data_IF_449560622279
#
_entry.id   IF_449560622279
#
_cell.length_a   1.000
_cell.length_b   1.000
_cell.length_c   1.000
_cell.angle_alpha   90.00
_cell.angle_beta   90.00
_cell.angle_gamma   90.00
#
_symmetry.space_group_name_H-M   'P 1'
#
loop_
_entity.id
_entity.type
_entity.pdbx_description
1 polymer ?
#
# COMPACT_ATOMS: atom_id res chain seq x y z
N UNK A 1 17.99 -33.55 6.79
CA UNK A 1 17.26 -33.88 5.91
C UNK A 1 17.02 -35.09 4.92
N UNK A 2 17.87 -35.45 4.14
CA UNK A 2 18.00 -36.94 3.57
C UNK A 2 17.88 -37.94 3.75
N UNK A 3 17.63 -37.92 5.25
CA UNK A 3 17.00 -39.28 5.66
C UNK A 3 15.09 -39.11 6.06
N UNK A 4 15.01 -38.64 5.47
CA UNK A 4 13.11 -38.20 5.43
C UNK A 4 12.88 -38.57 3.86
N UNK A 5 11.42 -39.92 3.94
CA UNK A 5 11.06 -39.67 3.00
C UNK A 5 9.92 -38.52 2.79
N UNK A 6 9.30 -39.09 1.12
CA UNK A 6 8.43 -37.77 0.72
C UNK A 6 7.24 -37.79 1.49
N UNK A 7 6.35 -38.65 2.32
CA UNK A 7 5.82 -38.45 3.05
C UNK A 7 5.69 -37.97 4.09
N UNK A 8 6.93 -37.87 4.74
CA UNK A 8 7.24 -37.33 6.20
C UNK A 8 7.41 -35.91 5.88
N UNK A 9 8.50 -35.43 4.80
CA UNK A 9 8.73 -34.15 3.81
C UNK A 9 7.40 -33.19 3.85
N UNK A 10 6.78 -34.28 3.58
CA UNK A 10 4.86 -33.29 3.11
C UNK A 10 4.17 -32.90 4.74
N UNK A 11 4.15 -34.06 5.03
CA UNK A 11 3.88 -33.58 6.70
C UNK A 11 5.00 -32.60 7.39
N UNK A 12 6.07 -32.35 7.24
CA UNK A 12 6.78 -31.74 8.25
C UNK A 12 6.86 -30.15 7.32
N UNK A 13 6.72 -29.85 6.48
CA UNK A 13 6.96 -28.82 5.64
C UNK A 13 5.07 -28.57 5.64
N UNK A 14 4.45 -29.00 5.50
CA UNK A 14 2.76 -28.69 5.59
C UNK A 14 2.73 -28.13 7.04
N UNK A 15 3.11 -29.05 7.81
CA UNK A 15 2.65 -28.29 9.03
C UNK A 15 3.72 -27.65 9.99
N UNK A 16 4.82 -27.49 9.32
CA UNK A 16 5.53 -25.94 9.66
C UNK A 16 5.19 -24.70 9.19
N UNK A 17 4.28 -25.00 7.82
CA UNK A 17 4.03 -23.88 6.56
C UNK A 17 2.61 -23.18 7.62
N UNK A 18 1.54 -24.27 7.91
CA UNK A 18 0.41 -24.18 8.90
C UNK A 18 0.14 -23.15 9.82
N UNK A 19 1.85 -23.27 10.74
CA UNK A 19 1.93 -22.96 12.11
C UNK A 19 2.42 -21.39 11.59
N UNK A 20 3.16 -21.15 10.57
CA UNK A 20 3.91 -19.85 10.42
C UNK A 20 2.55 -18.94 9.86
N UNK A 21 2.03 -19.64 8.73
CA UNK A 21 0.54 -19.04 8.18
C UNK A 21 -0.54 -18.94 9.47
N UNK A 22 -0.88 -19.99 10.84
CA UNK A 22 -1.60 -19.39 11.57
C UNK A 22 -1.11 -18.20 12.26
N UNK A 23 0.56 -18.46 12.75
CA UNK A 23 0.90 -17.04 13.23
C UNK A 23 0.76 -15.83 12.80
N UNK A 24 1.39 -15.84 11.00
CA UNK A 24 0.91 -14.43 10.27
C UNK A 24 -0.63 -13.66 10.75
N UNK A 25 -1.59 -14.90 10.33
CA UNK A 25 -2.62 -14.64 10.37
C UNK A 25 -3.56 -13.83 12.15
N UNK A 26 -2.95 -14.22 12.98
CA UNK A 26 -3.04 -13.65 14.37
C UNK A 26 -2.76 -12.64 14.56
N UNK A 27 -1.16 -12.43 13.93
CA UNK A 27 -0.74 -10.82 13.97
C UNK A 27 -1.55 -10.36 12.82
N UNK A 28 -2.23 -10.60 11.35
CA UNK A 28 -3.24 -9.72 10.94
C UNK A 28 -4.20 -9.36 11.26
N UNK A 29 -5.07 -10.10 12.11
CA UNK A 29 -6.05 -10.13 13.39
C UNK A 29 -5.96 -9.25 14.57
N UNK A 30 -4.67 -9.28 14.86
CA UNK A 30 -4.16 -7.97 15.98
C UNK A 30 -4.05 -6.44 15.45
N UNK A 31 -3.48 -6.81 14.66
CA UNK A 31 -3.54 -5.21 13.35
C UNK A 31 -4.54 -4.73 12.63
N UNK A 32 -6.03 -5.69 13.00
CA UNK A 32 -7.20 -5.55 12.42
C UNK A 32 -7.88 -5.13 13.65
N UNK A 33 -7.97 -4.87 14.73
CA UNK A 33 -8.24 -4.93 15.75
C UNK A 33 -7.68 -3.42 16.53
N UNK A 34 -6.60 -3.22 15.98
CA UNK A 34 -5.89 -2.13 16.33
C UNK A 34 -6.02 -1.35 15.16
N UNK A 35 -6.47 -1.30 13.86
CA UNK A 35 -7.30 -0.28 12.99
C UNK A 35 -8.60 0.32 13.20
N UNK A 36 -9.43 -0.99 13.72
CA UNK A 36 -10.84 -1.07 14.20
C UNK A 36 -10.31 -0.10 14.78
N UNK A 37 -9.66 0.01 16.36
CA UNK A 37 -9.70 1.32 17.05
C UNK A 37 -9.76 2.47 16.50
N UNK A 38 -8.72 2.80 15.92
CA UNK A 38 -8.28 3.87 15.17
C UNK A 38 -9.35 4.49 14.07
N UNK A 39 -9.90 3.69 13.22
CA UNK A 39 -11.10 4.00 12.63
C UNK A 39 -12.34 4.19 13.10
N UNK A 40 -12.49 3.72 14.74
CA UNK A 40 -13.72 4.24 15.23
C UNK A 40 -13.62 5.90 15.73
N UNK A 41 -12.34 5.95 16.11
CA UNK A 41 -12.45 7.17 16.56
C UNK A 41 -12.15 8.09 15.06
N UNK A 42 -11.77 8.05 14.33
CA UNK A 42 -11.75 9.18 13.12
C UNK A 42 -12.98 9.00 12.43
N UNK A 43 -13.73 7.77 12.48
CA UNK A 43 -14.73 8.26 12.33
C UNK A 43 -15.91 9.04 12.92
N UNK A 44 -15.72 9.26 13.83
CA UNK A 44 -16.29 10.47 14.16
C UNK A 44 -15.92 12.13 13.59
N UNK A 45 -14.91 11.92 13.86
CA UNK A 45 -14.40 12.93 12.89
C UNK A 45 -14.90 13.26 11.30
N UNK A 46 -15.04 11.95 10.83
CA UNK A 46 -15.48 11.98 9.14
C UNK A 46 -17.18 12.56 9.50
N UNK A 47 -17.50 12.03 10.44
CA UNK A 47 -19.29 12.03 10.77
C UNK A 47 -19.28 13.80 10.87
N UNK A 48 -18.68 14.18 11.82
CA UNK A 48 -18.92 15.61 12.33
C UNK A 48 -18.65 16.75 10.61
N UNK A 49 -17.46 16.85 10.27
CA UNK A 49 -17.01 16.76 9.29
C UNK A 49 -18.26 17.19 8.12
N UNK A 50 -18.94 15.98 7.59
CA UNK A 50 -19.83 15.75 6.64
C UNK A 50 -21.31 16.12 7.25
N UNK A 51 -21.40 16.33 8.42
CA UNK A 51 -22.66 17.59 8.88
C UNK A 51 -22.55 18.77 8.79
N UNK A 52 -20.78 19.08 9.48
CA UNK A 52 -20.65 20.59 9.25
C UNK A 52 -20.87 21.23 7.43
N UNK A 53 -20.69 19.98 6.47
CA UNK A 53 -20.28 20.63 4.92
C UNK A 53 -21.65 20.30 4.18
N UNK A 54 -22.31 19.25 5.07
CA UNK A 54 -24.09 19.61 4.58
C UNK A 54 -24.77 20.87 5.01
N UNK A 55 -24.43 21.14 6.56
CA UNK A 55 -24.84 22.80 6.61
C UNK A 55 -24.78 23.80 6.29
N UNK A 56 -23.26 24.13 5.44
CA UNK A 56 -22.69 24.92 5.31
C UNK A 56 -23.21 25.14 3.83
N UNK A 57 -23.32 24.45 3.15
CA UNK A 57 -23.99 23.84 1.49
C UNK A 57 -25.30 24.32 1.51
N UNK A 58 -26.66 23.80 2.69
CA UNK A 58 -27.62 24.20 3.24
C UNK A 58 -27.47 25.67 3.27
N UNK A 59 -26.81 26.37 3.87
CA UNK A 59 -27.20 28.04 4.31
C UNK A 59 -26.81 28.48 2.89
N UNK A 60 -25.66 28.17 1.93
CA UNK A 60 -25.13 28.56 1.17
C UNK A 60 -26.70 28.88 -0.52
N UNK A 61 -27.29 27.54 0.11
CA UNK A 61 -28.43 27.56 -1.08
C UNK A 61 -29.44 28.48 -0.60
N UNK A 62 -29.63 28.28 0.40
CA UNK A 62 -31.03 29.36 1.34
C UNK A 62 -30.77 30.96 1.23
N UNK A 63 -29.35 31.22 1.29
CA UNK A 63 -28.66 32.50 1.16
C UNK A 63 -29.58 32.78 -0.56
N UNK A 64 -28.94 32.13 -1.42
CA UNK A 64 -29.27 32.35 -2.82
C UNK A 64 -30.85 32.23 -3.20
N UNK A 65 -31.42 31.58 -2.54
CA UNK A 65 -32.74 30.86 -2.98
C UNK A 65 -33.54 32.46 -2.23
N UNK A 66 -33.28 32.92 -1.02
CA UNK A 66 -34.02 34.36 -0.65
C UNK A 66 -33.31 35.48 -1.65
N UNK A 67 -32.02 35.35 -1.73
CA UNK A 67 -31.51 36.65 -2.63
C UNK A 67 -32.29 36.62 -3.95
N UNK A 68 -32.87 35.66 -4.37
CA UNK A 68 -33.98 35.70 -6.04
C UNK A 68 -34.58 35.86 -5.55
N UNK A 69 -35.67 35.55 -4.39
CA UNK A 69 -36.88 35.78 -4.21
C UNK A 69 -36.83 37.37 -3.74
N UNK A 70 -35.83 38.34 -3.10
CA UNK A 70 -36.06 39.23 -2.97
C UNK A 70 -35.73 40.34 -4.11
N UNK A 71 -35.27 39.80 -5.31
CA UNK A 71 -35.24 40.72 -6.40
C UNK A 71 -33.31 41.34 -6.24
N UNK A 72 -33.10 40.68 -5.13
CA UNK A 72 -31.35 41.44 -4.95
C UNK A 72 -30.51 41.03 -5.67
N UNK A 73 -30.76 39.99 -6.31
CA UNK A 73 -29.52 38.77 -7.53
C UNK A 73 -30.66 38.73 -8.39
N UNK A 74 -30.48 39.21 -10.45
CA UNK A 74 -30.90 38.74 -10.81
C UNK A 74 -30.43 36.52 -11.01
N UNK A 75 -32.01 36.41 -11.26
CA UNK A 75 -31.86 34.73 -11.73
C UNK A 75 -30.69 34.21 -13.14
N UNK A 76 -29.13 34.89 -13.08
CA UNK A 76 -28.27 34.72 -14.35
C UNK A 76 -27.23 33.41 -13.93
N UNK A 77 -26.72 32.87 -15.59
CA UNK A 77 -25.98 31.67 -15.05
C UNK A 77 -24.66 32.47 -14.01
N UNK A 78 -24.66 33.08 -13.70
CA UNK A 78 -23.78 33.70 -12.25
C UNK A 78 -23.94 32.98 -10.67
N UNK A 79 -25.28 32.56 -10.82
CA UNK A 79 -25.56 31.61 -9.51
C UNK A 79 -24.73 30.41 -9.71
N UNK A 80 -24.71 29.73 -10.88
CA UNK A 80 -24.15 28.60 -10.50
C UNK A 80 -22.58 28.92 -10.53
N UNK A 81 -21.72 29.92 -10.81
CA UNK A 81 -20.63 30.24 -10.29
C UNK A 81 -20.48 30.56 -9.12
N UNK A 82 -21.16 31.37 -8.42
CA UNK A 82 -21.30 31.80 -7.32
C UNK A 82 -21.02 30.63 -5.87
N UNK A 83 -22.30 29.56 -6.42
CA UNK A 83 -22.30 28.38 -5.53
C UNK A 83 -20.91 27.83 -4.94
N UNK A 84 -20.35 27.02 -6.30
CA UNK A 84 -18.58 26.55 -5.75
C UNK A 84 -18.12 27.46 -5.21
N UNK A 85 -18.02 28.77 -5.79
CA UNK A 85 -16.96 29.90 -5.62
C UNK A 85 -17.16 30.13 -3.49
N UNK A 86 -18.27 30.44 -3.67
CA UNK A 86 -18.38 30.63 -1.97
C UNK A 86 -18.57 29.18 -0.77
N UNK A 87 -18.87 28.14 -1.73
CA UNK A 87 -18.65 27.18 -1.07
C UNK A 87 -16.99 27.07 -0.37
N UNK A 88 -15.71 27.03 -1.62
CA UNK A 88 -14.55 27.09 -1.61
C UNK A 88 -14.08 27.95 -0.73
N UNK A 89 -14.65 29.49 -0.90
CA UNK A 89 -14.43 30.38 0.18
C UNK A 89 -14.61 29.70 1.44
N UNK A 90 -15.94 29.34 1.49
CA UNK A 90 -15.86 28.54 3.60
C UNK A 90 -15.56 27.84 3.45
N UNK A 91 -14.69 26.83 3.11
CA UNK A 91 -13.73 25.53 2.85
C UNK A 91 -12.45 26.48 3.42
N UNK A 92 -11.97 27.51 2.95
CA UNK A 92 -10.71 27.81 3.11
C UNK A 92 -10.41 28.55 4.28
N UNK A 93 -11.62 29.46 4.80
CA UNK A 93 -12.15 30.30 6.06
C UNK A 93 -11.51 29.18 6.95
N UNK A 94 -12.47 27.84 6.90
CA UNK A 94 -12.71 26.27 7.98
C UNK A 94 -11.53 25.54 8.18
N UNK A 95 -10.70 25.99 6.85
CA UNK A 95 -9.69 24.68 6.93
C UNK A 95 -8.67 24.64 7.74
N UNK A 96 -8.10 25.63 8.80
CA UNK A 96 -6.97 26.02 10.34
C UNK A 96 -7.76 25.31 11.05
N UNK A 97 -9.12 25.41 11.29
CA UNK A 97 -10.37 24.81 11.99
C UNK A 97 -10.02 23.27 11.97
N UNK A 98 -10.36 22.91 11.32
CA UNK A 98 -10.50 21.30 10.56
C UNK A 98 -9.14 20.54 10.85
N UNK A 99 -8.70 21.77 10.36
CA UNK A 99 -7.01 20.92 10.29
C UNK A 99 -6.54 20.35 12.39
N UNK A 100 -6.70 21.43 13.00
CA UNK A 100 -6.72 21.45 14.69
C UNK A 100 -7.57 20.55 14.90
N UNK A 101 -8.57 20.17 14.52
CA UNK A 101 -9.54 19.10 15.21
C UNK A 101 -9.12 17.86 14.37
N UNK A 102 -8.99 17.43 13.01
CA UNK A 102 -7.99 16.43 12.63
C UNK A 102 -7.29 15.93 13.53
N UNK A 103 -6.23 17.02 13.80
CA UNK A 103 -5.13 16.44 14.96
C UNK A 103 -5.31 16.36 16.05
N UNK A 104 -6.79 16.77 16.68
CA UNK A 104 -6.72 16.16 18.20
C UNK A 104 -7.46 15.01 17.83
N UNK A 105 -8.49 14.48 17.02
CA UNK A 105 -8.67 13.18 16.60
C UNK A 105 -7.83 12.39 16.43
N UNK A 106 -7.19 12.58 15.18
CA UNK A 106 -5.74 11.67 15.16
C UNK A 106 -4.79 10.81 16.11
N UNK A 107 -4.54 12.11 17.42
CA UNK A 107 -3.74 12.10 18.02
C UNK A 107 -4.53 11.18 19.11
N UNK A 108 -5.97 11.22 19.24
CA UNK A 108 -6.71 10.35 20.13
C UNK A 108 -6.76 8.99 19.82
N UNK A 109 -7.22 8.88 18.03
CA UNK A 109 -6.80 7.80 17.36
C UNK A 109 -5.44 6.56 17.50
N UNK A 110 -4.45 7.53 17.46
CA UNK A 110 -3.06 6.94 17.26
C UNK A 110 -3.04 6.29 18.78
N UNK A 111 -3.70 6.55 19.78
CA UNK A 111 -3.71 6.54 21.20
C UNK A 111 -4.18 5.20 21.58
N UNK A 112 -5.69 5.35 20.83
CA UNK A 112 -6.22 3.63 20.94
C UNK A 112 -6.01 2.90 20.38
N UNK A 113 -5.40 2.77 19.03
CA UNK A 113 -4.48 2.11 18.24
C UNK A 113 -3.67 1.58 19.04
N UNK A 114 -2.65 1.79 19.83
CA UNK A 114 -1.46 1.41 20.67
C UNK A 114 -2.35 1.34 21.93
N UNK A 115 -3.31 1.58 22.13
CA UNK A 115 -4.36 0.86 23.52
C UNK A 115 -4.81 -0.87 23.10
N UNK A 116 -5.27 -0.80 21.30
CA UNK A 116 -5.80 -2.25 21.32
C UNK A 116 -4.83 -2.92 21.39
N UNK A 117 -3.54 -2.65 21.05
CA UNK A 117 -2.58 -3.83 20.69
C UNK A 117 -2.58 -4.48 22.31
N UNK A 118 -2.94 -4.03 23.38
CA UNK A 118 -2.52 -4.55 24.91
C UNK A 118 -4.33 -5.08 25.09
N UNK A 119 -5.19 -5.05 24.56
CA UNK A 119 -6.44 -5.44 24.63
C UNK A 119 -6.59 -6.70 24.64
N UNK A 120 -7.97 -7.32 25.33
CA UNK A 120 -8.04 -8.75 25.73
C UNK A 120 -7.62 -10.22 24.46
N UNK A 121 -8.42 -9.02 23.25
CA UNK A 121 -8.15 -9.58 21.97
C UNK A 121 -7.08 -10.08 21.84
N UNK A 122 -6.53 -9.20 21.17
CA UNK A 122 -5.44 -9.13 21.12
C UNK A 122 -3.88 -9.91 22.09
N UNK A 123 -4.34 -9.77 23.16
CA UNK A 123 -3.77 -10.60 24.27
C UNK A 123 -3.86 -11.82 23.78
N UNK A 124 -4.96 -12.26 23.37
CA UNK A 124 -5.34 -13.99 23.68
C UNK A 124 -4.68 -14.25 22.19
N UNK A 125 -4.67 -13.63 21.19
CA UNK A 125 -4.11 -13.57 19.25
C UNK A 125 -2.38 -14.25 19.87
N UNK A 126 -1.68 -13.27 21.03
CA UNK A 126 -0.34 -13.24 20.97
C UNK A 126 -0.22 -14.30 21.56
N UNK A 127 -0.97 -14.85 23.21
CA UNK A 127 -1.23 -15.97 23.70
C UNK A 127 -0.60 -17.05 22.59
N UNK A 128 -2.14 -17.52 22.17
CA UNK A 128 -2.39 -18.84 20.75
C UNK A 128 -1.16 -18.07 19.66
N UNK A 129 -0.36 -17.19 19.47
CA UNK A 129 1.06 -17.32 18.42
C UNK A 129 1.86 -17.51 19.44
N UNK A 130 2.29 -17.56 20.61
CA UNK A 130 3.16 -17.75 21.19
C UNK A 130 3.16 -19.39 21.50
N UNK A 131 2.28 -19.73 22.12
CA UNK A 131 1.96 -21.14 22.35
C UNK A 131 2.15 -22.05 20.82
N UNK A 132 1.53 -22.12 19.76
CA UNK A 132 2.28 -22.36 18.42
C UNK A 132 3.25 -22.88 17.94
N UNK A 133 3.77 -21.13 18.52
CA UNK A 133 5.75 -21.32 18.13
C UNK A 133 6.71 -21.86 19.09
N UNK A 134 5.48 -21.95 20.26
CA UNK A 134 6.50 -23.05 21.74
C UNK A 134 5.85 -24.56 21.00
N UNK A 135 5.88 -24.78 20.47
CA UNK A 135 4.90 -26.24 20.09
C UNK A 135 6.32 -26.86 19.74
N UNK A 136 6.32 -28.17 20.70
CA UNK A 136 7.67 -29.05 20.52
C UNK A 136 7.79 -29.41 19.09
N UNK A 137 6.99 -29.89 18.46
CA UNK A 137 6.88 -30.54 17.26
C UNK A 137 7.49 -29.16 16.50
N UNK A 138 7.19 -28.28 16.26
CA UNK A 138 7.19 -27.53 15.32
C UNK A 138 8.27 -26.75 15.43
N UNK A 139 9.51 -26.56 16.89
CA UNK A 139 10.85 -26.54 17.45
C UNK A 139 11.48 -27.92 16.88
N UNK A 140 11.48 -29.28 17.09
CA UNK A 140 12.00 -30.48 16.66
C UNK A 140 12.32 -29.91 14.66
N UNK A 141 11.17 -29.69 13.95
CA UNK A 141 11.15 -29.80 13.00
C UNK A 141 11.79 -28.75 12.29
N UNK A 142 11.94 -27.27 12.93
CA UNK A 142 12.58 -26.26 12.60
C UNK A 142 14.21 -26.40 12.49
N UNK A 143 14.34 -26.88 13.66
CA UNK A 143 15.86 -27.39 13.91
C UNK A 143 16.34 -28.35 12.67
N UNK A 144 15.58 -28.99 12.21
CA UNK A 144 15.42 -30.05 10.64
C UNK A 144 15.60 -29.16 9.77
N UNK A 145 15.00 -28.53 8.87
CA UNK A 145 14.73 -27.55 8.41
C UNK A 145 15.97 -26.85 8.11
N UNK A 146 16.85 -26.84 7.00
CA UNK A 146 17.88 -25.31 6.97
C UNK A 146 17.13 -24.02 7.17
N UNK A 147 17.89 -22.98 7.46
CA UNK A 147 17.27 -21.76 8.00
C UNK A 147 17.12 -21.02 6.28
N UNK A 148 18.30 -21.73 5.30
CA UNK A 148 17.48 -20.62 4.04
C UNK A 148 16.23 -20.99 3.28
N UNK A 149 15.92 -21.96 4.21
CA UNK A 149 14.37 -22.50 3.82
C UNK A 149 13.42 -22.26 4.46
N UNK A 150 13.57 -21.84 5.76
CA UNK A 150 13.01 -21.76 6.64
C UNK A 150 11.78 -20.12 7.12
N UNK A 151 10.78 -20.30 6.11
CA UNK A 151 10.01 -19.18 5.80
C UNK A 151 9.12 -19.49 4.84
N UNK A 152 7.56 -18.90 5.33
CA UNK A 152 6.08 -19.47 4.45
C UNK A 152 6.50 -19.81 3.33
N UNK A 153 7.26 -18.80 2.29
CA UNK A 153 6.69 -18.78 1.16
C UNK A 153 7.82 -20.08 0.40
N UNK A 154 8.72 -20.27 0.53
CA UNK A 154 9.71 -21.61 0.73
C UNK A 154 9.35 -22.93 1.29
N UNK A 155 8.90 -22.76 2.74
CA UNK A 155 8.04 -23.99 2.60
C UNK A 155 6.68 -24.45 1.80
N UNK A 156 5.63 -23.37 1.53
CA UNK A 156 4.43 -23.75 0.70
C UNK A 156 5.35 -23.94 -0.65
N UNK A 157 6.50 -23.49 -1.27
CA UNK A 157 6.97 -24.38 -2.64
C UNK A 157 7.46 -26.04 -2.85
N UNK A 158 8.30 -25.74 -1.36
CA UNK A 158 8.98 -26.86 -1.19
C UNK A 158 7.85 -28.20 -0.67
N UNK A 159 6.70 -27.81 0.00
CA UNK A 159 5.52 -28.62 -0.16
C UNK A 159 4.61 -28.91 -1.13
N UNK A 160 4.43 -28.21 -2.04
CA UNK A 160 3.68 -27.88 -2.97
C UNK A 160 4.75 -29.12 -4.23
N UNK A 161 5.85 -29.13 -4.57
CA UNK A 161 7.08 -29.57 -5.17
C UNK A 161 6.92 -31.09 -5.24
N UNK A 162 6.49 -31.55 -3.65
CA UNK A 162 6.64 -33.01 -3.16
C UNK A 162 5.09 -33.26 -3.55
N UNK A 163 4.46 -32.77 -3.06
CA UNK A 163 2.69 -32.79 -3.00
C UNK A 163 2.29 -33.37 -4.57
N UNK A 164 3.16 -32.13 -5.83
CA UNK A 164 2.53 -32.83 -6.75
C UNK A 164 3.94 -33.66 -7.92
N UNK A 165 4.30 -34.26 -6.72
CA UNK A 165 5.84 -35.48 -7.67
C UNK A 165 6.82 -34.79 -8.22
N UNK A 166 6.99 -33.33 -8.85
CA UNK A 166 8.05 -33.14 -8.95
C UNK A 166 9.12 -33.34 -8.58
N UNK A 167 9.08 -33.51 -7.17
CA UNK A 167 10.25 -33.85 -6.35
C UNK A 167 10.07 -34.73 -5.63
N UNK A 168 10.59 -36.03 -5.44
CA UNK A 168 10.56 -37.07 -4.50
C UNK A 168 11.63 -37.14 -3.19
N UNK A 169 12.24 -36.08 -3.10
CA UNK A 169 13.04 -35.97 -2.00
C UNK A 169 13.26 -34.39 -2.03
N UNK A 170 14.09 -33.99 -0.57
CA UNK A 170 14.50 -32.45 -0.46
C UNK A 170 15.42 -31.76 -1.18
N UNK A 171 16.61 -32.63 -1.68
CA UNK A 171 17.57 -32.18 -2.78
C UNK A 171 16.86 -31.72 -4.05
N UNK A 172 16.00 -32.69 -4.60
CA UNK A 172 15.08 -32.36 -5.79
C UNK A 172 14.50 -31.15 -5.51
N UNK A 173 13.87 -31.19 -4.06
CA UNK A 173 12.18 -29.77 -4.05
C UNK A 173 13.44 -28.71 -3.86
N UNK A 174 14.62 -28.53 -3.21
CA UNK A 174 15.68 -27.13 -2.72
C UNK A 174 16.03 -27.23 -4.32
N UNK A 175 16.22 -27.80 -5.08
CA UNK A 175 16.92 -27.94 -6.38
C UNK A 175 16.20 -26.98 -7.47
N UNK A 176 14.80 -27.38 -7.18
CA UNK A 176 13.82 -26.52 -8.10
C UNK A 176 13.35 -25.05 -7.42
N UNK A 177 13.24 -25.00 -6.46
CA UNK A 177 13.20 -23.27 -5.41
C UNK A 177 14.42 -22.86 -6.02
N UNK A 178 15.45 -23.15 -5.92
CA UNK A 178 17.02 -22.56 -6.26
C UNK A 178 16.49 -22.04 -7.79
N UNK A 179 16.40 -22.99 -8.88
CA UNK A 179 15.85 -22.61 -10.05
C UNK A 179 14.62 -21.58 -10.45
N UNK A 180 13.51 -21.68 -9.70
CA UNK A 180 12.61 -21.01 -9.86
C UNK A 180 13.03 -19.54 -9.27
N UNK A 181 13.67 -19.26 -7.92
CA UNK A 181 14.19 -18.14 -7.17
C UNK A 181 15.09 -17.33 -8.29
N UNK A 182 16.36 -18.23 -9.09
CA UNK A 182 16.86 -17.61 -10.15
C UNK A 182 16.37 -17.24 -11.24
N UNK A 183 15.29 -17.75 -12.02
CA UNK A 183 14.52 -17.30 -13.03
C UNK A 183 13.93 -16.36 -12.61
N UNK A 184 13.01 -15.98 -11.12
CA UNK A 184 12.13 -14.65 -10.98
C UNK A 184 13.73 -13.52 -11.05
N UNK A 185 14.45 -13.59 -10.44
CA UNK A 185 15.89 -12.82 -10.49
C UNK A 185 16.33 -12.55 -11.74
N UNK A 186 16.49 -12.83 -12.49
CA UNK A 186 16.69 -13.02 -13.77
C UNK A 186 15.66 -12.28 -14.52
N UNK A 187 13.87 -12.35 -14.52
CA UNK A 187 12.79 -11.67 -14.76
C UNK A 187 13.10 -10.11 -14.28
N UNK A 188 13.18 -10.08 -13.34
CA UNK A 188 13.07 -8.61 -12.48
C UNK A 188 14.15 -7.57 -13.31
N UNK A 189 16.22 -8.35 -13.45
CA UNK A 189 16.70 -7.77 -13.40
C UNK A 189 16.26 -7.33 -15.19
N UNK A 190 15.71 -8.49 -16.10
CA UNK A 190 15.40 -7.52 -17.39
C UNK A 190 14.13 -6.34 -17.25
N UNK A 191 13.53 -6.32 -16.50
CA UNK A 191 12.25 -5.76 -16.42
C UNK A 191 13.09 -4.24 -16.28
N UNK A 192 14.11 -4.20 -15.14
CA UNK A 192 14.78 -3.00 -14.77
C UNK A 192 15.53 -2.67 -15.78
N UNK A 193 16.08 -3.59 -16.84
CA UNK A 193 17.33 -3.38 -17.51
C UNK A 193 16.22 -2.43 -19.01
N UNK A 194 15.30 -3.13 -19.44
CA UNK A 194 13.77 -2.16 -20.03
C UNK A 194 13.85 -1.04 -19.52
N UNK A 195 13.17 -0.71 -18.52
CA UNK A 195 13.14 0.16 -17.94
C UNK A 195 14.08 1.40 -18.00
N UNK A 196 15.28 1.54 -17.54
CA UNK A 196 16.30 1.54 -17.95
C UNK A 196 16.84 2.44 -19.33
N UNK A 197 17.10 1.28 -20.22
CA UNK A 197 16.71 1.53 -21.80
C UNK A 197 15.76 2.36 -22.13
N UNK A 198 14.41 2.32 -22.10
CA UNK A 198 13.30 3.35 -22.37
C UNK A 198 13.48 4.61 -21.74
N UNK A 199 14.58 4.87 -20.77
CA UNK A 199 15.07 6.08 -20.17
C UNK A 199 16.40 6.78 -21.01
N UNK A 200 17.13 6.00 -21.39
CA UNK A 200 17.78 5.71 -22.39
C UNK A 200 17.52 6.70 -23.66
N UNK A 201 16.98 5.78 -24.15
CA UNK A 201 16.06 6.18 -25.22
C UNK A 201 15.19 7.57 -25.10
N UNK A 202 14.78 8.59 -24.36
CA UNK A 202 13.89 8.81 -24.31
C UNK A 202 14.89 10.57 -23.70
N UNK A 203 16.12 10.07 -23.26
CA UNK A 203 17.01 11.17 -23.10
C UNK A 203 18.00 11.35 -24.14
N UNK A 204 18.04 10.33 -25.23
CA UNK A 204 19.00 10.62 -26.24
C UNK A 204 17.79 11.18 -27.75
N UNK A 205 16.88 11.29 -27.52
CA UNK A 205 15.88 11.82 -28.07
C UNK A 205 15.83 13.26 -27.36
N UNK A 206 15.86 13.22 -26.31
CA UNK A 206 15.68 14.67 -25.50
C UNK A 206 16.86 15.56 -26.34
N UNK A 207 18.51 14.87 -25.93
CA UNK A 207 19.61 15.75 -26.83
C UNK A 207 19.75 15.78 -28.43
N UNK A 208 18.83 14.74 -29.09
CA UNK A 208 18.90 15.02 -30.16
C UNK A 208 17.87 16.13 -30.71
N UNK A 209 17.00 16.47 -30.42
CA UNK A 209 16.32 18.11 -30.59
C UNK A 209 16.76 19.38 -30.16
N UNK A 210 17.60 19.41 -28.57
CA UNK A 210 18.38 19.94 -28.56
C UNK A 210 19.82 20.61 -29.33
N UNK A 211 20.24 19.60 -30.07
CA UNK A 211 21.06 19.69 -30.97
C UNK A 211 20.50 20.10 -32.22
N UNK A 212 18.95 20.25 -32.76
CA UNK A 212 18.57 20.53 -33.40
C UNK A 212 18.37 22.31 -33.64
N UNK A 213 17.50 22.43 -32.06
CA UNK A 213 17.62 23.94 -32.06
C UNK A 213 18.65 24.92 -31.80
N UNK A 214 20.05 23.91 -31.61
CA UNK A 214 20.68 24.90 -31.23
C UNK A 214 21.57 24.99 -32.95
N UNK A 215 21.76 23.75 -33.76
CA UNK A 215 21.77 24.32 -35.16
C UNK A 215 20.87 25.05 -35.74
N UNK A 216 19.88 25.33 -35.34
CA UNK A 216 18.75 26.47 -36.07
C UNK A 216 19.01 27.03 -36.11
N UNK A 217 19.28 28.16 -34.77
CA UNK A 217 19.66 29.07 -34.02
C UNK A 217 21.29 29.62 -34.52
N UNK A 218 22.37 29.00 -34.89
CA UNK A 218 23.52 29.18 -35.11
C UNK A 218 23.12 29.51 -36.82
N UNK A 219 22.31 29.00 -37.60
CA UNK A 219 22.13 29.13 -38.89
C UNK A 219 21.46 30.55 -39.29
N UNK A 220 20.49 31.04 -38.08
CA UNK A 220 19.58 32.14 -37.88
C UNK A 220 20.81 33.16 -37.47
N UNK A 221 21.67 33.30 -36.95
CA UNK A 221 22.50 33.93 -36.43
C UNK A 221 23.65 34.27 -37.69
N UNK A 222 24.07 33.35 -38.59
CA UNK A 222 25.14 33.55 -39.98
C UNK A 222 24.41 34.48 -40.75
N UNK A 223 23.01 33.80 -41.15
CA UNK A 223 22.13 34.75 -41.68
C UNK A 223 21.87 36.18 -41.68
N UNK A 224 22.04 36.21 -39.97
CA UNK A 224 22.05 38.34 -39.53
C UNK A 224 22.99 38.77 -39.56
N UNK A 225 24.61 38.38 -39.77
CA UNK A 225 25.39 38.50 -40.12
C UNK A 225 26.23 38.61 -41.35
N UNK A 226 25.57 37.56 -42.12
CA UNK A 226 25.56 38.20 -44.02
C UNK A 226 24.43 38.87 -44.43
N UNK A 227 24.11 39.26 -44.16
CA UNK A 227 22.52 40.75 -43.95
C UNK A 227 23.23 41.68 -43.76
N UNK A 228 24.47 41.94 -43.17
CA UNK A 228 24.72 43.21 -42.65
C UNK A 228 26.40 43.30 -43.61
#
# INVERSE_FOLDING_TARGET
>A
MNRYNREELLYMFGYCFQVLKTVSDLDKAISAEQNKAYDSIMGKYYRIKKVLNIIIISYILIGNIWGAITNTYPITSLIILQIPLTYGFFQLLFFPIFAIVKAFYNHSAKKEFSNAYGNDASNKYRQKGVELSRDKQFLDYKEEIPEDYFNMDDLYLLYSYLETYRADNFKEAANLLAEEKHRERVEDNQEVMQSSLATIQDNVRYQSVIQTIQLLEARTHHRIIENR
#
